data_IF_024845556269
#
_entry.id   IF_024845556269
#
_cell.length_a   1.000
_cell.length_b   1.000
_cell.length_c   1.000
_cell.angle_alpha   90.00
_cell.angle_beta   90.00
_cell.angle_gamma   90.00
#
_symmetry.space_group_name_H-M   'P 1'
#
loop_
_entity.id
_entity.type
_entity.pdbx_description
1 polymer ?
#
# COMPACT_ATOMS: atom_id res chain seq x y z
N UNK A 1 -2.30 2.49 -21.81
CA UNK A 1 -2.15 3.31 -20.42
C UNK A 1 -2.94 1.85 -19.78
N UNK A 2 -2.14 2.19 -18.96
CA UNK A 2 -2.62 0.78 -17.55
C UNK A 2 -3.44 1.42 -16.53
N UNK A 3 -4.89 0.60 -16.42
CA UNK A 3 -5.51 1.28 -15.87
C UNK A 3 -6.28 -0.06 -14.55
N UNK A 4 -5.82 -0.09 -13.43
CA UNK A 4 -5.88 -1.53 -12.55
C UNK A 4 -7.62 -1.94 -12.87
N UNK A 5 -8.27 -0.63 -12.81
CA UNK A 5 -10.14 -0.64 -12.79
C UNK A 5 -10.70 -1.40 -13.80
N UNK A 6 -9.57 -1.56 -15.50
CA UNK A 6 -10.11 -1.84 -16.60
C UNK A 6 -10.17 -3.93 -16.10
N UNK A 7 -9.26 -4.38 -15.58
CA UNK A 7 -9.18 -5.95 -14.92
C UNK A 7 -9.83 -6.01 -13.58
N UNK A 8 -10.56 -5.14 -13.16
CA UNK A 8 -11.01 -5.30 -11.72
C UNK A 8 -12.82 -5.71 -12.27
N UNK A 9 -13.53 -6.55 -11.38
CA UNK A 9 -14.64 -6.82 -11.11
C UNK A 9 -14.98 -5.72 -10.25
N UNK A 10 -15.82 -4.55 -11.10
CA UNK A 10 -16.69 -3.62 -10.45
C UNK A 10 -17.96 -4.15 -10.41
N UNK A 11 -18.30 -4.76 -10.72
CA UNK A 11 -19.86 -4.96 -11.73
C UNK A 11 -20.51 -5.81 -10.43
N UNK A 12 -19.83 -6.76 -9.87
CA UNK A 12 -19.97 -7.55 -8.53
C UNK A 12 -19.66 -7.36 -7.26
N UNK A 13 -20.54 -6.77 -6.34
CA UNK A 13 -20.14 -7.12 -5.20
C UNK A 13 -20.71 -8.25 -3.64
N UNK A 14 -19.90 -8.42 -3.20
CA UNK A 14 -19.92 -9.44 -1.80
C UNK A 14 -20.64 -8.77 -0.82
N UNK A 15 -22.06 -9.25 0.09
CA UNK A 15 -22.58 -9.26 0.99
C UNK A 15 -22.03 -10.16 1.88
N UNK A 16 -21.56 -9.36 3.08
CA UNK A 16 -20.99 -10.76 4.13
C UNK A 16 -21.43 -10.38 5.69
N UNK A 17 -21.84 -11.29 6.39
CA UNK A 17 -21.98 -10.44 7.97
C UNK A 17 -20.96 -11.47 8.94
N UNK A 18 -19.87 -10.70 9.63
CA UNK A 18 -19.87 -11.23 11.21
C UNK A 18 -20.52 -11.37 12.30
N UNK A 19 -20.40 -12.53 12.98
CA UNK A 19 -21.42 -12.62 14.44
C UNK A 19 -20.19 -12.85 15.40
N UNK A 20 -20.42 -12.16 16.58
CA UNK A 20 -19.69 -13.65 17.75
C UNK A 20 -19.77 -14.44 17.70
N UNK A 21 -19.05 -15.16 18.27
CA UNK A 21 -18.68 -17.23 18.63
C UNK A 21 -19.25 -16.80 20.18
N UNK A 22 -18.94 -15.71 21.15
CA UNK A 22 -19.79 -15.52 22.24
C UNK A 22 -20.69 -14.49 22.39
N UNK A 23 -21.97 -14.45 23.07
CA UNK A 23 -22.82 -13.22 23.67
C UNK A 23 -22.01 -12.69 24.66
N UNK A 24 -20.75 -11.83 23.88
CA UNK A 24 -20.61 -10.98 25.41
C UNK A 24 -20.73 -9.22 24.69
N UNK A 25 -21.47 -8.51 25.32
CA UNK A 25 -20.91 -6.96 24.76
C UNK A 25 -20.00 -6.27 24.27
N UNK A 26 -19.84 -6.17 22.82
CA UNK A 26 -18.91 -5.14 22.43
C UNK A 26 -19.23 -3.52 22.89
N UNK A 27 -17.83 -3.01 23.09
CA UNK A 27 -17.85 -1.84 23.89
C UNK A 27 -17.48 -0.98 22.28
N UNK A 28 -18.54 0.33 22.07
CA UNK A 28 -17.94 1.38 21.29
C UNK A 28 -16.78 0.89 20.60
N UNK A 29 -15.63 1.26 21.22
CA UNK A 29 -14.44 1.49 21.51
C UNK A 29 -13.60 -0.25 20.50
N UNK A 30 -14.04 -1.51 20.87
CA UNK A 30 -14.38 -2.54 20.21
C UNK A 30 -14.33 -2.28 18.41
N UNK A 31 -16.03 -2.10 18.47
CA UNK A 31 -16.28 -1.85 17.17
C UNK A 31 -15.32 -1.45 16.48
N UNK A 32 -15.46 0.17 16.56
CA UNK A 32 -14.14 1.01 16.32
C UNK A 32 -13.22 0.75 15.92
N UNK A 33 -12.28 -0.12 16.61
CA UNK A 33 -11.05 -0.79 16.45
C UNK A 33 -11.13 -1.97 15.55
N UNK A 34 -12.05 -3.16 15.63
CA UNK A 34 -12.46 -3.68 14.75
C UNK A 34 -12.70 -3.50 12.94
N UNK A 35 -13.42 -2.07 13.09
CA UNK A 35 -13.80 -1.63 11.53
C UNK A 35 -12.17 -1.16 11.24
N UNK A 36 -11.49 -0.59 11.98
CA UNK A 36 -10.50 0.29 11.53
C UNK A 36 -9.49 -1.15 11.23
N UNK A 37 -9.43 -1.93 11.83
CA UNK A 37 -8.21 -3.02 11.33
C UNK A 37 -8.96 -3.22 10.10
N UNK A 38 -10.18 -3.80 9.59
CA UNK A 38 -10.75 -4.89 8.78
C UNK A 38 -10.53 -3.87 7.64
N UNK A 39 -10.85 -2.49 8.07
CA UNK A 39 -10.82 -1.69 6.72
C UNK A 39 -9.27 -1.45 6.06
N UNK A 40 -8.37 -2.11 7.26
CA UNK A 40 -6.80 -1.50 6.80
C UNK A 40 -6.43 -2.80 5.90
N UNK A 41 -6.51 -3.87 6.89
CA UNK A 41 -6.20 -5.28 5.80
C UNK A 41 -7.06 -5.36 4.41
N UNK A 42 -8.48 -4.79 4.37
CA UNK A 42 -9.13 -4.76 3.15
C UNK A 42 -8.09 -3.94 1.92
N UNK A 43 -7.80 -2.86 2.22
CA UNK A 43 -7.21 -1.70 1.73
C UNK A 43 -5.83 -2.32 1.27
N UNK A 44 -5.31 -3.30 1.68
CA UNK A 44 -4.24 -3.59 1.83
C UNK A 44 -3.99 -4.78 0.32
N UNK A 45 -5.28 -5.65 0.72
CA UNK A 45 -5.66 -6.80 -0.50
C UNK A 45 -5.09 -6.06 -1.55
N UNK A 46 -6.13 -5.17 -1.43
CA UNK A 46 -6.67 -4.70 -2.79
C UNK A 46 -5.83 -3.96 -3.34
N UNK A 47 -4.82 -3.40 -2.80
CA UNK A 47 -3.37 -2.78 -3.40
C UNK A 47 -2.83 -3.93 -4.14
N UNK A 48 -2.58 -4.81 -3.04
CA UNK A 48 -1.69 -5.84 -3.53
C UNK A 48 -2.16 -6.57 -4.76
N UNK A 49 -3.50 -7.10 -4.60
CA UNK A 49 -4.26 -7.14 -6.12
C UNK A 49 -3.65 -6.01 -7.28
N UNK A 50 -3.87 -5.01 -7.69
CA UNK A 50 -3.63 -3.93 -7.96
C UNK A 50 -2.81 -3.91 -8.74
N UNK A 51 -1.25 -4.12 -7.40
CA UNK A 51 0.15 -4.03 -7.87
C UNK A 51 0.44 -5.52 -8.58
N UNK A 52 -0.04 -6.13 -8.49
CA UNK A 52 -0.02 -7.69 -9.39
C UNK A 52 -0.75 -7.44 -10.66
N UNK A 53 -1.97 -6.77 -10.64
CA UNK A 53 -2.26 -6.03 -12.06
C UNK A 53 -1.45 -5.56 -12.76
N UNK A 54 -0.75 -4.45 -12.02
CA UNK A 54 0.06 -3.94 -12.86
C UNK A 54 1.15 -4.47 -13.50
N UNK A 55 1.91 -5.28 -12.65
CA UNK A 55 3.12 -5.96 -13.28
C UNK A 55 2.61 -7.41 -14.41
N UNK A 56 1.34 -7.69 -14.09
CA UNK A 56 1.09 -8.58 -15.21
C UNK A 56 0.64 -8.02 -16.77
N UNK A 57 0.57 -6.74 -16.89
CA UNK A 57 -0.29 -6.03 -17.73
C UNK A 57 0.97 -4.82 -17.94
N UNK A 58 2.37 -5.41 -17.82
CA UNK A 58 3.56 -4.77 -18.28
C UNK A 58 4.14 -3.52 -17.80
N UNK A 59 3.55 -2.72 -16.79
CA UNK A 59 4.58 -1.92 -16.02
C UNK A 59 5.34 -2.53 -15.08
N UNK A 60 6.70 -1.80 -15.32
CA UNK A 60 8.06 -2.23 -14.62
C UNK A 60 7.51 -2.75 -12.83
N UNK A 61 8.44 -3.24 -12.02
CA UNK A 61 8.45 -3.19 -10.40
C UNK A 61 9.29 -1.71 -10.20
N UNK A 62 10.14 -0.86 -11.09
CA UNK A 62 10.52 0.12 -11.01
C UNK A 62 9.58 1.11 -10.65
N UNK A 63 8.96 0.93 -11.54
CA UNK A 63 8.02 2.01 -11.69
C UNK A 63 7.01 1.91 -10.92
N UNK A 64 6.82 1.34 -10.03
CA UNK A 64 5.73 0.96 -8.87
C UNK A 64 6.22 2.09 -7.43
N UNK A 65 6.02 2.83 -7.19
CA UNK A 65 6.33 3.24 -6.21
C UNK A 65 5.29 3.78 -4.85
N UNK A 66 6.04 3.75 -3.21
CA UNK A 66 4.76 3.85 -2.20
C UNK A 66 5.11 4.74 -1.36
N UNK A 67 4.44 5.52 -1.03
CA UNK A 67 5.08 6.72 0.04
C UNK A 67 5.16 6.07 1.47
N UNK A 68 5.95 6.78 2.17
CA UNK A 68 5.93 6.23 3.58
C UNK A 68 5.43 6.83 4.78
N UNK A 69 4.19 7.29 4.36
CA UNK A 69 3.50 8.12 5.46
C UNK A 69 2.33 7.43 5.01
N UNK A 70 0.87 7.41 5.76
CA UNK A 70 0.11 7.13 5.55
C UNK A 70 -0.55 8.17 5.12
N UNK A 71 -2.02 7.94 4.32
CA UNK A 71 -2.80 8.81 3.28
C UNK A 71 -3.92 9.74 4.62
N UNK A 72 -3.42 10.89 4.69
CA UNK A 72 -4.54 11.66 5.19
C UNK A 72 -6.14 10.86 5.34
N UNK A 73 -6.98 10.93 6.32
CA UNK A 73 -8.21 10.46 6.36
C UNK A 73 -9.52 11.66 5.55
N UNK A 74 -8.81 12.99 5.72
CA UNK A 74 -9.58 14.07 5.92
C UNK A 74 -9.95 15.03 4.26
N UNK A 75 -9.05 14.45 3.75
CA UNK A 75 -8.49 15.07 2.21
C UNK A 75 -8.96 13.96 0.98
N UNK A 76 -10.00 15.40 0.28
CA UNK A 76 -10.82 14.11 -0.51
C UNK A 76 -9.88 14.49 -1.98
N UNK A 77 -9.11 13.29 -2.02
CA UNK A 77 -8.22 12.46 -3.52
C UNK A 77 -9.02 12.59 -4.58
N UNK A 78 -9.94 13.07 -5.26
CA UNK A 78 -11.11 12.70 -6.30
C UNK A 78 -10.46 13.27 -7.65
N UNK A 79 -9.19 14.08 -7.74
CA UNK A 79 -8.39 14.17 -8.65
C UNK A 79 -7.10 13.56 -8.96
N UNK A 80 -7.00 12.12 -7.92
CA UNK A 80 -5.79 11.54 -7.75
C UNK A 80 -5.89 10.14 -8.68
N UNK A 81 -6.27 10.34 -10.01
CA UNK A 81 -6.69 9.22 -10.99
C UNK A 81 -5.58 8.79 -11.52
N UNK A 82 -5.23 9.99 -12.11
CA UNK A 82 -4.41 9.78 -13.49
C UNK A 82 -3.81 11.47 -13.42
N UNK A 83 -2.12 11.40 -12.77
CA UNK A 83 -1.68 12.71 -12.82
C UNK A 83 -0.56 12.92 -13.50
N UNK A 84 0.35 14.00 -14.19
CA UNK A 84 1.50 14.09 -14.60
C UNK A 84 2.24 14.23 -13.46
N UNK A 85 3.92 13.46 -13.69
CA UNK A 85 5.00 13.11 -12.72
C UNK A 85 5.13 14.61 -12.06
N UNK A 86 5.21 15.71 -13.02
CA UNK A 86 5.59 16.84 -12.06
C UNK A 86 4.93 17.29 -11.00
N UNK A 87 3.47 17.42 -11.30
CA UNK A 87 2.14 17.56 -10.48
C UNK A 87 2.21 16.52 -9.03
N UNK A 88 2.62 15.03 -9.85
CA UNK A 88 2.58 14.52 -8.28
C UNK A 88 3.73 14.73 -7.55
N UNK A 89 4.54 15.04 -7.80
CA UNK A 89 6.03 15.48 -7.09
C UNK A 89 5.36 16.61 -6.01
N UNK A 90 4.67 17.49 -6.33
CA UNK A 90 4.12 18.13 -5.63
C UNK A 90 3.13 18.16 -4.70
N UNK A 91 2.28 17.55 -5.50
CA UNK A 91 0.45 16.59 -4.67
C UNK A 91 1.28 15.79 -3.64
N UNK A 92 2.54 14.85 -3.43
CA UNK A 92 2.62 13.25 -3.11
C UNK A 92 3.68 14.11 -2.06
N UNK A 93 4.48 15.16 -2.00
CA UNK A 93 5.24 15.55 -1.21
C UNK A 93 4.75 15.85 0.34
N UNK A 94 3.42 15.99 0.81
CA UNK A 94 3.76 15.79 1.79
C UNK A 94 2.97 14.57 2.52
N UNK A 95 3.03 13.63 1.84
CA UNK A 95 2.90 12.30 2.35
C UNK A 95 3.87 11.47 2.60
N UNK A 96 5.02 11.84 2.03
CA UNK A 96 6.26 11.30 2.20
C UNK A 96 7.05 11.15 1.25
N UNK A 97 8.49 10.41 1.68
CA UNK A 97 9.01 10.30 0.45
C UNK A 97 8.59 8.68 -0.36
N UNK A 98 8.94 9.03 -1.51
CA UNK A 98 8.87 7.38 -2.14
C UNK A 98 9.89 6.63 -2.17
N UNK A 99 8.98 5.10 -2.40
CA UNK A 99 9.87 4.05 -2.21
C UNK A 99 9.51 2.98 -3.57
N UNK A 100 10.19 2.12 -4.22
CA UNK A 100 10.18 2.02 -5.59
C UNK A 100 10.28 0.59 -5.08
N UNK A 101 9.20 -0.25 -5.63
CA UNK A 101 8.86 -2.21 -5.23
C UNK A 101 10.17 -2.67 -5.46
N UNK A 102 11.05 -1.95 -6.79
CA UNK A 102 12.33 -2.06 -7.02
C UNK A 102 13.03 -1.12 -7.21
N UNK A 103 14.16 -1.14 -6.70
CA UNK A 103 14.87 0.42 -6.78
C UNK A 103 15.48 0.51 -8.19
N UNK A 104 15.22 2.12 -8.32
CA UNK A 104 15.79 2.41 -10.07
C UNK A 104 16.84 3.78 -9.79
N UNK A 105 16.87 3.97 -10.83
CA UNK A 105 17.39 5.53 -10.62
C UNK A 105 16.85 6.81 -10.91
N UNK A 106 15.29 6.61 -11.06
CA UNK A 106 14.35 7.15 -11.55
C UNK A 106 13.73 7.02 -9.98
N UNK A 107 13.82 6.14 -9.35
CA UNK A 107 13.17 6.14 -8.08
C UNK A 107 14.02 6.50 -7.12
N UNK A 108 15.25 6.49 -7.03
CA UNK A 108 16.28 6.96 -6.40
C UNK A 108 16.30 8.70 -6.23
N UNK A 109 16.35 9.00 -7.63
CA UNK A 109 16.48 10.67 -7.80
C UNK A 109 14.98 11.00 -6.79
N UNK A 110 13.59 10.54 -7.53
CA UNK A 110 12.88 11.15 -7.08
C UNK A 110 12.98 11.54 -5.50
N UNK A 111 13.64 9.93 -4.91
CA UNK A 111 13.50 10.21 -3.21
C UNK A 111 15.06 11.02 -3.11
N UNK A 112 15.86 11.22 -3.74
CA UNK A 112 17.05 12.64 -3.33
C UNK A 112 15.77 14.14 -3.60
N UNK A 113 15.00 14.01 -4.48
CA UNK A 113 14.58 15.56 -4.63
C UNK A 113 14.06 16.13 -3.21
N UNK A 114 13.00 15.16 -3.00
CA UNK A 114 12.08 15.14 -1.64
C UNK A 114 13.13 15.38 -0.43
N UNK A 115 14.46 14.35 -0.38
CA UNK A 115 15.20 14.86 0.89
C UNK A 115 16.07 16.12 0.74
N UNK A 116 16.39 16.14 -0.16
CA UNK A 116 17.67 17.63 -0.41
C UNK A 116 16.03 19.10 -0.17
N UNK A 117 15.10 19.04 -0.59
CA UNK A 117 13.65 20.00 -0.86
C UNK A 117 13.54 20.08 0.75
N UNK A 118 13.55 18.94 1.44
CA UNK A 118 13.05 18.70 2.81
C UNK A 118 14.63 19.35 3.82
N UNK A 119 15.36 18.97 3.53
CA UNK A 119 16.96 19.64 4.06
C UNK A 119 17.07 21.13 3.70
N UNK A 120 16.66 21.55 2.72
CA UNK A 120 16.68 22.80 2.28
C UNK A 120 15.25 23.78 3.56
N UNK A 121 14.50 23.45 3.07
CA UNK A 121 13.13 24.04 3.96
C UNK A 121 13.83 24.19 5.55
N UNK A 122 13.91 22.96 5.77
CA UNK A 122 14.04 22.38 7.14
C UNK A 122 15.36 24.13 7.46
N UNK A 123 16.56 24.19 6.66
CA UNK A 123 17.22 24.63 6.73
C UNK A 123 16.88 26.52 6.69
N UNK A 124 15.66 26.51 6.12
CA UNK A 124 15.28 28.05 5.90
C UNK A 124 14.75 28.34 7.21
N UNK A 125 13.79 27.39 7.78
CA UNK A 125 13.42 27.69 8.25
C UNK A 125 13.57 27.74 10.19
N UNK A 126 14.77 27.19 10.13
CA UNK A 126 16.32 27.53 10.89
C UNK A 126 16.37 28.75 11.20
N UNK A 127 16.34 29.17 9.95
CA UNK A 127 17.44 30.44 9.54
C UNK A 127 16.45 31.95 9.88
N UNK A 128 14.79 31.48 9.98
CA UNK A 128 13.66 32.16 10.08
C UNK A 128 13.67 33.43 8.88
N UNK A 129 13.89 32.27 7.66
CA UNK A 129 13.78 32.87 6.11
C UNK A 129 12.39 31.95 5.82
N UNK A 130 11.79 32.44 5.22
CA UNK A 130 10.20 31.60 4.58
C UNK A 130 10.61 30.29 3.71
N UNK A 131 10.12 29.60 4.11
CA UNK A 131 10.29 28.02 2.91
C UNK A 131 10.04 28.11 1.90
N UNK A 132 10.65 27.46 0.73
CA UNK A 132 10.29 27.64 -0.58
C UNK A 132 8.82 26.95 -0.78
N UNK A 133 8.27 27.01 -1.59
CA UNK A 133 7.32 27.04 -1.79
C UNK A 133 7.04 25.71 -2.63
N UNK A 134 5.92 24.42 -2.21
CA UNK A 134 5.68 23.47 -2.96
C UNK A 134 5.49 23.81 -4.75
N UNK A 135 5.49 24.99 -5.12
CA UNK A 135 5.40 24.78 -7.00
C UNK A 135 6.71 24.67 -7.35
N UNK A 136 7.77 25.21 -6.30
CA UNK A 136 9.51 24.90 -6.74
C UNK A 136 9.78 22.96 -6.70
N UNK A 137 8.82 22.28 -6.33
CA UNK A 137 8.97 21.03 -6.02
C UNK A 137 8.41 20.22 -7.94
N UNK A 138 7.68 21.09 -8.39
CA UNK A 138 7.73 20.81 -9.94
C UNK A 138 8.60 21.46 -10.51
N UNK A 139 8.83 22.10 -10.73
CA UNK A 139 10.18 22.89 -11.95
C UNK A 139 11.15 21.99 -11.33
N UNK A 140 11.51 21.93 -10.49
CA UNK A 140 12.60 21.15 -10.07
C UNK A 140 12.64 19.32 -10.47
N UNK A 141 11.56 18.86 -10.65
CA UNK A 141 11.31 17.49 -10.98
C UNK A 141 11.23 17.49 -12.42
N UNK A 142 10.67 18.43 -12.92
CA UNK A 142 10.91 18.19 -14.62
C UNK A 142 12.25 18.32 -14.95
N UNK A 143 13.21 19.49 -14.10
CA UNK A 143 14.37 19.26 -14.55
C UNK A 143 15.20 17.91 -13.70
N UNK A 144 15.16 17.44 -13.25
CA UNK A 144 15.78 15.85 -12.68
C UNK A 144 15.59 14.81 -13.74
N UNK A 145 14.43 14.92 -14.77
CA UNK A 145 14.52 14.03 -16.37
C UNK A 145 15.26 14.63 -16.92
N UNK A 146 15.62 15.89 -17.14
CA UNK A 146 15.86 16.30 -18.73
C UNK A 146 18.33 16.24 -17.91
N UNK A 147 17.76 16.83 -17.17
CA UNK A 147 19.31 17.87 -16.62
C UNK A 147 20.12 16.94 -15.20
N UNK A 148 19.35 16.37 -14.75
CA UNK A 148 20.34 15.30 -14.12
C UNK A 148 20.12 15.87 -12.61
N UNK A 149 20.84 14.88 -11.76
CA UNK A 149 20.75 15.44 -10.23
C UNK A 149 21.54 16.36 -9.62
N UNK A 150 22.76 16.52 -10.44
CA UNK A 150 23.78 17.85 -9.90
C UNK A 150 23.25 18.97 -10.04
N UNK A 151 22.29 19.44 -11.32
CA UNK A 151 21.70 20.43 -11.70
C UNK A 151 20.59 20.77 -11.16
N UNK A 152 19.65 20.40 -10.54
CA UNK A 152 18.45 19.99 -9.77
C UNK A 152 19.20 20.69 -8.12
N UNK A 153 20.19 19.64 -7.88
CA UNK A 153 21.16 20.27 -6.87
C UNK A 153 21.58 21.62 -6.95
N UNK A 154 21.90 22.56 -7.59
CA UNK A 154 22.18 23.67 -7.43
C UNK A 154 21.16 24.55 -8.05
N UNK A 155 20.11 24.15 -8.60
CA UNK A 155 19.00 24.97 -9.03
C UNK A 155 18.30 25.26 -7.54
N UNK A 156 17.88 24.24 -6.89
CA UNK A 156 17.68 24.21 -5.71
C UNK A 156 18.10 25.77 -4.25
N UNK A 157 19.89 25.39 -4.48
CA UNK A 157 21.04 25.74 -3.67
C UNK A 157 20.35 27.18 -4.30
N UNK A 158 20.45 28.32 -5.55
CA UNK A 158 20.09 29.18 -5.80
C UNK A 158 18.97 29.60 -5.52
N UNK A 159 17.55 28.77 -5.55
CA UNK A 159 16.60 29.22 -5.24
C UNK A 159 16.57 29.43 -3.68
N UNK A 160 17.10 28.78 -2.98
CA UNK A 160 17.13 28.97 -1.57
C UNK A 160 18.18 30.32 -1.29
N UNK A 161 19.28 30.53 -1.84
CA UNK A 161 19.72 31.84 -1.51
C UNK A 161 19.25 33.26 -2.24
N UNK A 162 17.99 33.04 -3.22
CA UNK A 162 17.05 33.90 -3.47
C UNK A 162 16.14 34.55 -2.72
N UNK A 163 15.81 33.36 -2.34
CA UNK A 163 14.58 33.26 -0.94
C UNK A 163 15.64 33.95 0.36
N UNK A 164 16.53 33.57 0.74
CA UNK A 164 17.35 34.07 1.47
C UNK A 164 17.51 35.42 1.70
N UNK A 165 17.86 36.25 0.50
CA UNK A 165 18.05 37.27 0.21
C UNK A 165 17.08 38.25 -0.07
N UNK A 166 16.00 38.23 -0.74
CA UNK A 166 14.25 38.67 -0.31
C UNK A 166 14.25 38.69 0.85
N UNK A 167 14.47 37.80 1.85
CA UNK A 167 13.86 38.00 3.43
C UNK A 167 15.11 39.03 4.07
N UNK A 168 16.67 39.22 4.08
CA UNK A 168 17.29 39.57 4.20
C UNK A 168 17.12 41.35 3.92
N UNK A 169 16.70 41.48 3.14
CA UNK A 169 16.37 43.09 2.17
C UNK A 169 14.80 43.83 2.81
N UNK A 170 13.88 42.96 2.84
CA UNK A 170 12.45 42.99 3.69
C UNK A 170 13.20 43.04 5.69
N UNK A 171 14.24 42.45 6.02
CA UNK A 171 14.52 42.71 7.07
C UNK A 171 15.29 43.66 7.55
N UNK A 172 16.83 44.05 6.82
CA UNK A 172 17.39 45.47 6.73
C UNK A 172 16.30 46.68 6.65
N UNK A 173 15.09 46.29 5.47
CA UNK A 173 14.10 47.86 5.06
C UNK A 173 13.85 47.79 6.61
N UNK A 174 13.39 46.88 7.64
CA UNK A 174 12.61 47.06 8.76
C UNK A 174 13.65 47.36 10.13
N UNK A 175 14.95 47.63 10.03
CA UNK A 175 15.95 48.05 10.43
C UNK A 175 16.47 47.07 11.60
N UNK A 176 16.28 45.44 10.91
CA UNK A 176 16.27 44.08 12.07
C UNK A 176 17.80 43.74 11.43
N UNK A 177 18.26 43.29 12.55
CA UNK A 177 19.87 42.52 11.94
C UNK A 177 19.22 41.08 11.54
N UNK A 178 19.49 40.81 10.41
CA UNK A 178 19.53 39.27 9.98
C UNK A 178 20.65 38.31 9.95
N UNK A 179 21.12 37.24 10.11
CA UNK A 179 22.01 36.78 9.29
C UNK A 179 21.93 36.16 7.84
N UNK A 180 23.06 36.47 7.12
CA UNK A 180 23.27 36.05 5.49
C UNK A 180 23.37 34.92 5.51
N UNK A 181 22.30 34.14 4.47
CA UNK A 181 22.52 31.94 4.08
C UNK A 181 23.52 32.58 3.28
N UNK A 182 24.58 31.70 3.69
CA UNK A 182 25.52 31.89 2.28
C UNK A 182 25.34 29.79 1.63
N UNK A 183 26.17 29.93 0.50
CA UNK A 183 26.05 28.85 -0.35
C UNK A 183 26.69 27.64 1.02
N UNK A 184 27.47 28.23 1.04
CA UNK A 184 27.70 26.43 1.97
C UNK A 184 26.96 26.39 2.99
N UNK A 185 26.01 27.03 3.64
CA UNK A 185 25.18 26.64 4.81
C UNK A 185 24.10 25.86 4.01
N UNK A 186 23.82 26.13 2.35
CA UNK A 186 22.91 25.07 2.50
C UNK A 186 23.28 24.03 1.60
N UNK A 187 24.63 23.88 1.11
CA UNK A 187 25.17 22.70 0.70
C UNK A 187 25.56 21.79 2.28
N UNK A 188 25.71 22.31 2.82
CA UNK A 188 25.98 21.44 4.73
C UNK A 188 24.66 21.24 4.87
N UNK A 189 23.36 21.61 4.65
CA UNK A 189 22.06 20.65 4.73
C UNK A 189 22.11 19.54 4.00
N UNK A 190 22.60 19.99 2.42
CA UNK A 190 22.43 19.15 1.52
C UNK A 190 23.16 17.52 2.11
N UNK A 191 23.88 17.54 3.04
CA UNK A 191 25.13 16.34 3.07
C UNK A 191 24.21 14.70 3.29
N UNK A 192 23.38 15.22 3.92
CA UNK A 192 22.77 13.78 3.55
C UNK A 192 21.38 13.62 2.99
N UNK A 193 21.19 14.05 2.04
CA UNK A 193 20.81 13.84 0.32
C UNK A 193 21.98 13.52 -0.62
N UNK A 194 22.80 13.73 -0.08
CA UNK A 194 24.11 13.59 -1.08
C UNK A 194 24.82 12.16 -0.70
N UNK A 195 24.97 12.15 0.40
CA UNK A 195 24.95 10.37 0.63
C UNK A 195 23.90 9.08 0.48
N UNK A 196 22.90 9.58 0.75
CA UNK A 196 21.88 9.37 0.10
C UNK A 196 22.04 8.56 -1.73
N UNK A 197 22.31 9.65 -2.19
CA UNK A 197 22.08 9.77 -3.69
C UNK A 197 23.38 8.61 -3.82
N UNK A 198 24.49 9.05 -3.13
CA UNK A 198 26.14 8.53 -3.77
C UNK A 198 25.74 7.15 -3.30
N UNK A 199 25.37 6.83 -2.30
CA UNK A 199 25.06 5.29 -1.45
C UNK A 199 24.17 4.29 -2.42
N UNK A 200 23.15 4.92 -3.12
CA UNK A 200 22.23 4.26 -3.40
C UNK A 200 22.51 4.52 -5.24
N UNK A 201 23.44 4.88 -5.72
CA UNK A 201 24.31 4.46 -6.86
C UNK A 201 25.10 3.11 -6.74
N UNK A 202 25.97 3.40 -5.47
CA UNK A 202 26.51 1.97 -5.55
C UNK A 202 25.65 0.52 -5.40
N UNK A 203 24.48 1.17 -4.75
CA UNK A 203 23.34 0.08 -4.53
C UNK A 203 22.53 -0.55 -5.72
N UNK A 204 22.57 0.28 -6.85
CA UNK A 204 21.71 -0.47 -7.77
C UNK A 204 22.92 -0.63 -8.46
N UNK A 205 24.29 -0.35 -8.79
CA UNK A 205 25.10 -1.04 -9.39
C UNK A 205 25.29 -2.58 -8.95
N UNK A 206 25.54 -2.49 -7.43
CA UNK A 206 25.49 -4.03 -7.48
C UNK A 206 24.72 -5.26 -7.65
N UNK A 207 23.00 -4.27 -7.59
CA UNK A 207 21.94 -4.69 -7.57
C UNK A 207 21.82 -5.36 -9.15
N UNK A 208 22.32 -4.75 -9.91
CA UNK A 208 21.94 -4.43 -11.52
C UNK A 208 22.95 -5.74 -11.64
N UNK A 209 24.12 -6.39 -11.37
CA UNK A 209 24.24 -7.54 -11.60
C UNK A 209 23.82 -8.99 -10.97
N UNK A 210 22.81 -8.98 -10.06
CA UNK A 210 22.28 -10.15 -9.66
C UNK A 210 21.06 -10.37 -10.56
N UNK A 211 21.12 -12.16 -10.16
CA UNK A 211 19.87 -12.62 -10.32
C UNK A 211 18.87 -12.80 -9.56
N UNK A 212 17.92 -13.17 -9.63
CA UNK A 212 16.97 -13.16 -8.73
C UNK A 212 17.04 -13.68 -7.37
N UNK A 213 17.42 -14.76 -7.85
CA UNK A 213 17.88 -16.36 -6.92
C UNK A 213 19.43 -15.28 -5.91
N UNK A 214 20.08 -14.98 -6.22
CA UNK A 214 21.02 -14.10 -5.69
C UNK A 214 20.75 -13.15 -4.90
N UNK A 215 19.36 -12.28 -5.29
CA UNK A 215 18.89 -11.35 -4.48
C UNK A 215 18.18 -11.47 -3.42
N UNK A 216 17.32 -12.93 -3.43
CA UNK A 216 16.50 -13.99 -2.23
C UNK A 216 17.75 -14.29 -1.26
N UNK A 217 18.81 -14.77 -1.81
CA UNK A 217 20.21 -14.95 -0.80
C UNK A 217 20.45 -13.80 -0.07
N UNK A 218 20.69 -12.60 -0.60
CA UNK A 218 20.41 -11.63 0.61
C UNK A 218 19.85 -11.23 1.70
N UNK A 219 18.54 -11.79 1.65
CA UNK A 219 17.67 -11.65 2.69
C UNK A 219 18.07 -11.97 3.92
N UNK A 220 18.62 -13.60 3.78
CA UNK A 220 19.10 -14.53 4.88
C UNK A 220 20.79 -14.08 5.30
N UNK A 221 21.76 -13.49 4.43
CA UNK A 221 23.09 -13.07 4.81
C UNK A 221 22.99 -12.07 5.92
N UNK A 222 24.18 -12.70 6.57
CA UNK A 222 24.50 -11.84 8.07
C UNK A 222 25.60 -10.82 7.80
N UNK A 223 26.40 -10.59 6.55
CA UNK A 223 27.03 -9.40 6.06
C UNK A 223 26.56 -8.33 6.59
N UNK A 224 27.44 -7.05 6.83
CA UNK A 224 26.71 -6.07 6.96
C UNK A 224 26.45 -5.14 5.70
N UNK A 225 26.86 -5.46 4.34
CA UNK A 225 26.73 -5.00 3.41
C UNK A 225 25.61 -5.63 2.29
N UNK A 226 25.54 -6.75 2.50
CA UNK A 226 24.53 -7.60 1.90
C UNK A 226 23.27 -7.45 2.42
N UNK A 227 22.85 -7.54 4.06
CA UNK A 227 22.11 -6.79 4.89
C UNK A 227 21.33 -5.58 4.05
N UNK A 228 22.77 -4.53 4.48
CA UNK A 228 21.97 -3.05 3.89
C UNK A 228 21.18 -3.20 2.11
N UNK A 229 21.89 -4.35 1.06
CA UNK A 229 21.10 -4.02 0.07
C UNK A 229 19.64 -4.65 0.28
N UNK A 230 19.57 -5.93 1.43
CA UNK A 230 18.62 -6.54 1.52
C UNK A 230 17.39 -5.32 2.04
N UNK A 231 17.74 -4.29 2.86
CA UNK A 231 16.90 -3.98 3.32
C UNK A 231 16.53 -2.62 2.35
N UNK A 232 17.64 -2.11 1.33
CA UNK A 232 17.23 -1.75 -0.24
C UNK A 232 16.30 -1.95 -0.69
N UNK A 233 16.59 -3.36 -1.63
CA UNK A 233 15.27 -4.15 -1.91
C UNK A 233 14.06 -4.13 -1.62
N UNK A 234 14.05 -4.13 0.02
CA UNK A 234 12.61 -5.12 0.96
C UNK A 234 11.85 -3.96 1.24
N UNK A 235 12.68 -2.55 0.87
CA UNK A 235 12.28 -1.34 1.84
C UNK A 235 10.47 -1.07 1.55
N UNK A 236 10.22 -1.24 0.24
CA UNK A 236 8.60 -0.91 -0.62
C UNK A 236 7.89 -1.73 1.02
N UNK A 237 7.87 -2.60 0.85
CA UNK A 237 7.34 -4.43 1.69
C UNK A 237 7.40 -3.78 3.04
N UNK A 238 8.16 -3.38 3.75
CA UNK A 238 8.37 -2.85 5.11
C UNK A 238 7.49 -1.80 5.41
N UNK A 239 7.86 -0.77 4.22
CA UNK A 239 6.71 0.34 4.25
C UNK A 239 5.40 0.18 4.06
N UNK A 240 4.86 -1.21 3.46
CA UNK A 240 3.68 -1.45 3.48
C UNK A 240 2.76 -2.17 4.27
N UNK A 241 4.01 -2.71 4.51
CA UNK A 241 3.86 -3.27 6.13
C UNK A 241 3.37 -2.11 7.33
N UNK A 242 4.42 -1.32 7.43
CA UNK A 242 4.34 -0.55 8.83
C UNK A 242 3.15 0.70 8.55
N UNK A 243 2.57 1.06 6.93
CA UNK A 243 2.04 2.06 7.16
C UNK A 243 0.32 1.43 6.88
N UNK A 244 -0.55 2.17 7.48
CA UNK A 244 -2.23 1.93 7.64
C UNK A 244 -2.50 2.25 6.53
N UNK A 245 -2.83 3.35 5.70
CA UNK A 245 -3.43 3.69 4.22
C UNK A 245 -2.44 3.93 3.39
N UNK A 246 -1.15 3.13 3.01
CA UNK A 246 -0.33 3.47 2.04
C UNK A 246 -0.61 3.91 0.60
N UNK A 247 -0.22 4.88 0.32
CA UNK A 247 -0.61 5.53 -1.30
C UNK A 247 0.53 4.69 -2.19
N UNK A 248 0.20 4.22 -3.27
CA UNK A 248 0.66 3.20 -3.76
C UNK A 248 0.66 3.82 -5.54
N UNK A 249 1.47 4.17 -6.34
CA UNK A 249 0.98 4.27 -7.45
C UNK A 249 2.06 3.83 -8.79
N UNK A 250 1.74 4.03 -9.76
CA UNK A 250 2.34 2.83 -11.08
C UNK A 250 2.79 3.85 -11.83
N UNK A 251 3.97 4.36 -12.78
CA UNK A 251 4.34 5.32 -13.54
C UNK A 251 3.84 4.19 -15.08
N UNK A 252 2.77 5.24 -15.86
CA UNK A 252 2.10 4.27 -17.05
C UNK A 252 2.81 4.85 -18.15
N UNK A 253 3.59 5.34 -18.58
CA UNK A 253 4.20 6.43 -19.69
C UNK A 253 3.38 7.43 -19.37
N UNK A 254 3.84 8.41 -21.12
CA UNK A 254 4.33 9.56 -21.26
C UNK A 254 4.36 10.70 -19.53
N UNK A 255 4.92 10.31 -18.99
CA UNK A 255 5.42 11.41 -17.74
C UNK A 255 4.29 11.51 -16.66
N UNK A 256 3.17 10.33 -16.72
CA UNK A 256 2.28 9.96 -15.67
C UNK A 256 2.23 8.65 -14.96
N UNK A 257 1.67 9.31 -13.66
CA UNK A 257 1.59 8.06 -12.91
C UNK A 257 0.17 8.02 -12.11
N UNK A 258 -0.15 6.73 -12.45
CA UNK A 258 -1.85 6.50 -12.04
C UNK A 258 -1.32 5.50 -10.25
N UNK A 259 -2.53 6.46 -9.41
CA UNK A 259 -3.00 5.85 -8.17
C UNK A 259 -3.68 4.68 -8.06
N UNK A 260 -2.83 3.40 -7.56
CA UNK A 260 -3.39 2.07 -7.48
C UNK A 260 -4.68 1.88 -6.42
N UNK A 261 -5.64 1.27 -6.18
CA UNK A 261 -6.55 1.10 -5.43
C UNK A 261 -7.39 2.09 -5.23
N UNK A 262 -7.51 3.41 -6.41
CA UNK A 262 -8.23 4.82 -6.36
C UNK A 262 -9.68 4.79 -5.65
N UNK A 263 -10.10 3.73 -5.97
CA UNK A 263 -11.66 3.36 -5.07
C UNK A 263 -11.63 3.45 -3.51
N UNK A 264 -10.37 3.25 -2.71
CA UNK A 264 -10.16 3.13 -2.13
C UNK A 264 -9.69 4.79 -1.18
N UNK A 265 -9.27 5.52 -2.25
CA UNK A 265 -8.23 6.92 -2.05
C UNK A 265 -9.41 8.10 -2.60
N UNK A 266 -10.54 7.52 -3.03
CA UNK A 266 -11.17 8.25 -4.02
C UNK A 266 -12.67 8.15 -3.63
N UNK A 267 -13.43 8.76 -2.45
CA UNK A 267 -14.80 8.91 -2.09
C UNK A 267 -15.96 9.23 -3.59
N UNK A 268 -15.63 9.46 -4.61
CA UNK A 268 -16.60 9.53 -5.73
C UNK A 268 -16.58 8.10 -6.36
N UNK A 269 -15.89 6.81 -6.19
CA UNK A 269 -15.94 6.15 -6.50
C UNK A 269 -16.75 5.30 -5.59
N UNK A 270 -17.66 4.37 -6.12
CA UNK A 270 -18.59 3.72 -5.70
C UNK A 270 -18.43 1.69 -5.19
N UNK A 271 -17.27 1.29 -5.17
CA UNK A 271 -16.37 0.33 -5.43
C UNK A 271 -15.87 -0.25 -3.97
N UNK A 272 -15.56 0.92 -3.15
CA UNK A 272 -14.87 0.88 -1.58
C UNK A 272 -15.86 -0.20 -0.27
N UNK A 273 -15.42 -0.48 0.68
CA UNK A 273 -15.79 -1.48 1.77
C UNK A 273 -17.15 -0.51 2.28
N UNK A 274 -18.09 -0.63 2.67
CA UNK A 274 -19.32 -0.22 2.70
C UNK A 274 -19.88 -1.46 3.90
N UNK A 275 -19.66 -0.34 5.39
CA UNK A 275 -20.40 -1.07 5.96
C UNK A 275 -21.79 -0.38 5.96
N UNK A 276 -22.65 -1.62 6.30
CA UNK A 276 -24.41 -1.48 5.73
C UNK A 276 -25.13 -1.19 7.49
N UNK A 277 -24.49 -2.31 8.30
CA UNK A 277 -25.35 -2.21 9.50
C UNK A 277 -24.60 -2.58 10.86
N UNK A 278 -24.66 -2.21 11.96
CA UNK A 278 -23.86 -2.85 12.72
C UNK A 278 -25.20 -3.03 13.95
N UNK A 279 -25.28 -3.86 13.60
CA UNK A 279 -26.80 -5.13 14.99
C UNK A 279 -26.19 -4.77 16.88
N UNK A 280 -26.47 -4.26 17.24
CA UNK A 280 -26.02 -4.14 18.72
C UNK A 280 -26.50 -4.84 19.90
N UNK A 281 -27.70 -6.08 18.92
CA UNK A 281 -28.24 -6.55 19.47
C UNK A 281 -27.77 -7.99 19.27
N UNK A 282 -27.97 -8.89 20.31
CA UNK A 282 -27.51 -10.29 20.37
C UNK A 282 -28.06 -11.02 19.53
N UNK A 283 -27.33 -11.68 18.38
CA UNK A 283 -25.95 -11.75 18.72
C UNK A 283 -25.71 -10.68 18.09
N UNK A 284 -24.54 -10.00 18.53
CA UNK A 284 -23.85 -8.77 17.78
C UNK A 284 -23.22 -9.33 16.43
N UNK A 285 -23.93 -8.08 15.15
CA UNK A 285 -23.39 -8.60 14.32
C UNK A 285 -22.79 -7.25 13.09
N UNK A 286 -21.78 -7.36 12.86
CA UNK A 286 -21.29 -6.35 11.41
C UNK A 286 -21.68 -6.63 9.91
N UNK A 287 -22.92 -5.89 8.97
CA UNK A 287 -22.81 -6.60 7.76
C UNK A 287 -22.54 -5.22 7.03
N UNK A 288 -21.34 -6.16 6.12
CA UNK A 288 -20.51 -5.45 5.09
C UNK A 288 -21.33 -5.62 3.76
N UNK A 289 -20.62 -4.78 2.63
CA UNK A 289 -20.77 -4.88 1.29
C UNK A 289 -19.57 -4.59 1.07
N UNK A 290 -18.79 -5.34 0.08
CA UNK A 290 -17.28 -4.72 -0.52
C UNK A 290 -17.00 -5.70 -1.94
N UNK A 291 -16.03 -4.93 -2.38
CA UNK A 291 -15.71 -5.14 -3.48
C UNK A 291 -15.00 -7.36 -3.40
N UNK A 292 -15.33 -8.07 -4.07
CA UNK A 292 -14.68 -8.82 -4.65
C UNK A 292 -13.60 -9.87 -2.95
N UNK A 293 -12.60 -8.90 -3.31
CA UNK A 293 -11.41 -8.92 -2.62
C UNK A 293 -11.30 -8.92 -1.36
N UNK A 294 -12.67 -8.03 -0.64
CA UNK A 294 -12.71 -8.55 0.90
C UNK A 294 -12.89 -10.33 1.31
N UNK A 295 -13.02 -11.03 0.35
CA UNK A 295 -13.52 -12.14 0.18
C UNK A 295 -12.03 -12.93 0.71
N UNK A 296 -11.18 -12.61 -0.13
CA UNK A 296 -9.73 -13.03 0.39
C UNK A 296 -9.16 -12.86 1.34
N UNK A 297 -9.63 -11.41 2.34
CA UNK A 297 -9.28 -11.48 3.92
C UNK A 297 -9.61 -12.60 4.59
N UNK A 298 -10.59 -13.66 4.18
CA UNK A 298 -11.31 -14.85 5.14
C UNK A 298 -11.30 -16.20 4.98
N UNK A 299 -10.52 -16.27 3.17
CA UNK A 299 -10.72 -17.85 2.99
C UNK A 299 -9.11 -18.79 3.89
N UNK A 300 -8.78 -18.34 4.42
CA UNK A 300 -7.85 -19.47 4.82
C UNK A 300 -7.54 -19.24 6.19
N UNK A 301 -8.27 -19.42 7.13
CA UNK A 301 -8.09 -19.75 9.14
C UNK A 301 -7.84 -21.03 9.08
N UNK A 302 -8.57 -22.20 8.12
CA UNK A 302 -8.42 -23.71 7.59
C UNK A 302 -8.49 -24.68 7.02
N UNK A 303 -7.69 -23.82 5.60
CA UNK A 303 -7.31 -24.90 4.59
C UNK A 303 -6.67 -25.81 3.99
N UNK A 304 -5.96 -25.95 4.98
CA UNK A 304 -4.51 -26.97 4.63
C UNK A 304 -4.87 -28.50 5.53
N UNK A 305 -4.64 -27.52 6.57
CA UNK A 305 -4.95 -29.49 7.79
C UNK A 305 -6.37 -29.73 7.63
N UNK A 306 -7.51 -29.39 7.59
CA UNK A 306 -8.79 -29.43 8.31
C UNK A 306 -8.94 -30.77 6.76
N UNK A 307 -9.16 -30.13 6.06
CA UNK A 307 -9.46 -30.86 4.37
C UNK A 307 -8.73 -31.95 4.36
N UNK A 308 -7.73 -32.54 4.81
CA UNK A 308 -7.24 -33.77 4.71
C UNK A 308 -7.45 -34.38 6.03
N UNK A 309 -7.69 -34.09 7.31
CA UNK A 309 -8.01 -34.39 8.18
C UNK A 309 -9.98 -34.95 8.12
N UNK A 310 -11.09 -34.26 7.27
CA UNK A 310 -11.68 -34.48 7.03
C UNK A 310 -12.23 -35.58 6.02
N UNK A 311 -11.66 -35.68 4.78
CA UNK A 311 -11.16 -36.82 3.59
C UNK A 311 -11.38 -37.97 4.44
N UNK A 312 -10.24 -37.87 5.49
CA UNK A 312 -10.30 -39.29 6.49
C UNK A 312 -11.27 -39.79 7.14
N UNK A 313 -11.90 -38.65 7.46
CA UNK A 313 -13.17 -39.02 8.72
C UNK A 313 -14.35 -38.79 8.06
N UNK A 314 -14.71 -38.37 6.51
CA UNK A 314 -15.62 -38.73 5.46
C UNK A 314 -15.44 -40.37 5.02
N UNK A 315 -14.32 -41.01 4.95
CA UNK A 315 -14.39 -42.43 4.69
C UNK A 315 -14.87 -43.54 5.68
N UNK A 316 -14.19 -42.97 7.11
CA UNK A 316 -14.64 -43.79 8.34
C UNK A 316 -15.88 -43.16 8.46
N UNK A 317 -16.42 -42.45 8.14
CA UNK A 317 -17.75 -42.16 8.67
C UNK A 317 -19.37 -42.78 8.23
N UNK A 318 -19.26 -43.43 7.20
CA UNK A 318 -20.68 -43.77 6.38
C UNK A 318 -20.97 -44.84 7.25
N UNK A 319 -20.10 -45.32 8.40
CA UNK A 319 -21.02 -46.64 9.39
C UNK A 319 -21.38 -46.05 10.72
N UNK A 320 -20.87 -44.84 11.16
CA UNK A 320 -22.34 -44.73 12.64
C UNK A 320 -22.74 -43.07 12.36
N UNK A 321 -23.79 -43.44 11.85
CA UNK A 321 -25.42 -42.72 11.78
C UNK A 321 -26.07 -42.27 13.05
N UNK A 322 -25.30 -41.87 14.27
CA UNK A 322 -26.22 -41.44 15.69
C UNK A 322 -25.46 -40.53 16.36
N UNK A 323 -24.85 -39.37 16.08
CA UNK A 323 -24.46 -38.59 16.25
C UNK A 323 -25.27 -36.90 15.67
N UNK A 324 -26.83 -36.98 15.30
CA UNK A 324 -26.66 -36.21 14.06
C UNK A 324 -28.04 -34.69 14.53
N UNK A 325 -27.30 -33.77 15.70
CA UNK A 325 -28.22 -32.66 15.81
C UNK A 325 -26.68 -31.96 16.06
N UNK A 326 -25.56 -32.18 16.49
CA UNK A 326 -24.23 -31.53 16.88
C UNK A 326 -23.35 -31.63 15.17
N UNK A 327 -23.70 -32.64 14.71
CA UNK A 327 -23.04 -32.72 13.14
C UNK A 327 -23.75 -32.41 11.88
N UNK A 328 -25.01 -32.22 12.36
CA UNK A 328 -25.70 -31.67 11.20
C UNK A 328 -25.62 -30.12 11.03
N UNK A 329 -25.22 -29.65 11.70
CA UNK A 329 -24.86 -27.80 11.93
C UNK A 329 -23.60 -27.53 11.40
N UNK A 330 -23.31 -28.60 12.03
CA UNK A 330 -21.14 -28.72 11.13
C UNK A 330 -21.49 -28.93 9.63
N UNK A 331 -22.33 -30.35 9.37
CA UNK A 331 -22.35 -30.57 7.45
C UNK A 331 -22.65 -29.41 7.17
N UNK A 332 -24.08 -28.85 7.92
CA UNK A 332 -24.55 -27.69 7.01
C UNK A 332 -23.64 -26.30 6.26
N UNK A 333 -23.12 -26.16 7.77
CA UNK A 333 -21.88 -25.27 7.99
C UNK A 333 -20.74 -25.30 7.10
N UNK A 334 -20.03 -26.68 6.92
CA UNK A 334 -19.12 -27.11 5.91
C UNK A 334 -20.09 -26.97 4.15
N UNK A 335 -21.00 -27.08 3.77
CA UNK A 335 -21.56 -27.15 2.97
C UNK A 335 -21.96 -25.42 2.76
N UNK A 336 -22.08 -24.33 3.68
CA UNK A 336 -22.47 -22.80 3.26
C UNK A 336 -21.24 -22.51 2.33
N UNK A 337 -19.99 -22.82 3.48
CA UNK A 337 -18.84 -22.47 3.11
C UNK A 337 -18.33 -23.17 2.12
N UNK A 338 -18.77 -24.07 1.47
CA UNK A 338 -18.32 -24.77 0.27
C UNK A 338 -18.69 -24.09 -0.99
N UNK A 339 -20.36 -23.65 -0.61
CA UNK A 339 -21.13 -22.78 -1.32
C UNK A 339 -20.62 -21.22 -2.13
N UNK A 340 -20.41 -20.81 -0.47
CA UNK A 340 -19.53 -19.47 -0.83
C UNK A 340 -18.10 -19.83 -1.41
N UNK A 341 -17.30 -20.69 -0.89
CA UNK A 341 -16.40 -20.97 -2.04
C UNK A 341 -16.30 -21.16 -3.41
N UNK A 342 -17.26 -21.65 -3.70
CA UNK A 342 -17.44 -22.20 -5.46
C UNK A 342 -18.62 -20.94 -5.84
N UNK A 343 -18.78 -20.22 -5.59
CA UNK A 343 -19.17 -18.61 -6.27
C UNK A 343 -17.95 -17.91 -6.04
N UNK A 344 -16.87 -17.85 -5.05
CA UNK A 344 -16.01 -17.22 -4.61
C UNK A 344 -15.44 -17.53 -5.58
N UNK A 345 -14.84 -18.98 -5.79
CA UNK A 345 -13.70 -19.49 -7.09
C UNK A 345 -14.54 -18.72 -8.90
N UNK A 346 -16.06 -19.10 -8.89
CA UNK A 346 -16.50 -18.31 -9.59
C UNK A 346 -16.07 -16.69 -10.30
N UNK A 347 -16.33 -15.59 -9.12
CA UNK A 347 -15.97 -14.52 -9.09
C UNK A 347 -14.46 -14.47 -8.96
N UNK A 348 -13.92 -15.14 -8.79
CA UNK A 348 -11.87 -14.81 -8.74
C UNK A 348 -12.04 -15.29 -9.96
N UNK A 349 -12.12 -16.62 -10.61
CA UNK A 349 -11.75 -16.76 -12.31
C UNK A 349 -12.21 -15.39 -13.30
N UNK A 350 -13.28 -14.48 -12.51
CA UNK A 350 -13.76 -13.61 -13.32
C UNK A 350 -12.80 -12.39 -12.74
N UNK A 351 -11.88 -12.40 -11.87
CA UNK A 351 -11.28 -10.57 -12.31
C UNK A 351 -9.95 -10.96 -11.06
N UNK A 352 -9.40 -10.23 -10.78
CA UNK A 352 -7.69 -9.78 -10.80
C UNK A 352 -7.21 -10.52 -9.57
N UNK A 353 -8.25 -11.46 -8.44
CA UNK A 353 -7.97 -12.23 -7.87
C UNK A 353 -7.12 -13.17 -7.30
N UNK A 354 -6.39 -13.83 -9.02
CA UNK A 354 -5.45 -14.36 -9.56
C UNK A 354 -4.58 -14.01 -10.00
N UNK A 355 -4.67 -12.58 -10.05
CA UNK A 355 -2.89 -11.70 -10.48
C UNK A 355 -1.78 -12.52 -9.77
N UNK A 356 -1.80 -12.97 -8.30
CA UNK A 356 -0.88 -13.38 -8.18
C UNK A 356 0.11 -14.48 -8.83
N UNK A 357 -0.99 -15.32 -9.62
CA UNK A 357 -0.69 -17.14 -10.28
C UNK A 357 -0.26 -16.34 -11.30
N UNK A 358 -0.31 -15.22 -11.90
CA UNK A 358 0.38 -14.57 -13.19
C UNK A 358 1.47 -14.34 -13.32
N UNK A 359 1.73 -13.95 -12.42
CA UNK A 359 3.49 -13.98 -12.14
C UNK A 359 4.44 -14.67 -12.22
N UNK A 360 5.53 -14.35 -13.16
CA UNK A 360 6.43 -15.33 -13.22
C UNK A 360 7.19 -15.38 -11.45
N UNK A 361 7.57 -16.33 -11.38
CA UNK A 361 9.09 -16.88 -10.56
C UNK A 361 9.93 -16.09 -10.44
N UNK A 362 9.75 -14.65 -8.98
CA UNK A 362 10.96 -13.59 -9.20
C UNK A 362 11.14 -13.20 -7.75
N UNK A 363 12.02 -12.37 -7.68
CA UNK A 363 12.11 -11.64 -6.25
C UNK A 363 11.04 -10.81 -5.54
N UNK A 364 10.40 -10.21 -6.57
CA UNK A 364 9.01 -9.36 -6.54
C UNK A 364 7.93 -10.43 -6.23
N UNK A 365 7.70 -11.64 -7.12
CA UNK A 365 6.55 -12.11 -6.50
C UNK A 365 6.86 -13.12 -5.40
N UNK A 366 8.12 -13.63 -4.82
CA UNK A 366 8.06 -14.06 -3.62
C UNK A 366 7.93 -12.81 -2.38
N UNK A 367 8.60 -11.62 -2.40
CA UNK A 367 8.09 -10.00 -1.74
C UNK A 367 6.55 -10.31 -1.54
N UNK A 368 5.87 -10.37 -2.69
CA UNK A 368 4.47 -10.15 -2.32
C UNK A 368 3.70 -11.56 -2.38
N UNK A 369 4.24 -12.89 -2.03
CA UNK A 369 3.73 -13.62 -1.57
C UNK A 369 3.32 -13.34 0.20
N UNK A 370 4.93 -12.94 0.59
CA UNK A 370 4.89 -12.94 1.99
C UNK A 370 4.00 -11.75 2.64
N UNK A 371 3.93 -10.99 1.35
CA UNK A 371 3.17 -9.71 1.99
C UNK A 371 1.55 -9.95 1.82
N UNK A 372 1.02 -10.74 1.00
CA UNK A 372 -0.17 -11.52 1.22
C UNK A 372 -0.13 -12.44 2.67
N UNK A 373 0.79 -13.18 2.63
CA UNK A 373 0.80 -13.91 4.06
C UNK A 373 0.97 -13.02 5.71
N UNK A 374 1.18 -12.01 5.40
CA UNK A 374 1.32 -11.19 6.33
C UNK A 374 0.19 -10.56 6.48
N UNK A 375 -0.70 -10.09 6.02
CA UNK A 375 -2.05 -9.32 5.15
C UNK A 375 -3.27 -10.41 5.99
N UNK A 376 -3.21 -11.90 5.73
CA UNK A 376 -3.98 -13.16 5.96
C UNK A 376 -3.37 -13.09 7.44
N UNK A 377 -2.19 -13.09 7.89
CA UNK A 377 -2.36 -12.91 9.45
C UNK A 377 -2.80 -11.79 10.48
N UNK A 378 -2.83 -10.97 9.68
CA UNK A 378 -3.73 -9.44 10.07
C UNK A 378 -5.02 -9.54 10.05
N UNK A 379 -5.63 -9.96 9.15
CA UNK A 379 -6.75 -10.25 8.86
C UNK A 379 -7.49 -11.53 9.80
N UNK A 380 -6.66 -12.25 10.19
CA UNK A 380 -7.20 -13.59 11.41
C UNK A 380 -6.91 -12.61 12.55
N UNK A 381 -5.81 -12.15 12.90
CA UNK A 381 -5.63 -11.33 14.03
C UNK A 381 -6.82 -10.41 14.51
N UNK A 382 -7.28 -9.78 13.65
CA UNK A 382 -8.70 -8.72 13.64
C UNK A 382 -9.76 -9.30 13.82
N UNK A 383 -10.26 -10.56 13.55
CA UNK A 383 -11.30 -11.18 13.79
C UNK A 383 -11.51 -11.59 15.51
N UNK A 384 -10.38 -12.41 15.14
CA UNK A 384 -9.78 -13.36 17.18
C UNK A 384 -9.73 -12.35 17.76
N UNK A 385 -9.50 -11.20 17.99
CA UNK A 385 -9.46 -10.47 18.97
C UNK A 385 -10.29 -10.09 19.10
N UNK A 386 -11.46 -9.95 18.78
CA UNK A 386 -12.81 -9.70 18.69
C UNK A 386 -13.94 -10.65 19.43
N UNK A 387 -13.50 -12.44 18.76
CA UNK A 387 -14.40 -13.44 18.86
C UNK A 387 -15.22 -13.61 17.71
N UNK A 388 -14.91 -13.01 16.61
CA UNK A 388 -16.01 -12.64 15.57
C UNK A 388 -15.57 -13.83 14.63
N UNK A 389 -16.53 -14.54 14.35
CA UNK A 389 -16.79 -15.28 12.79
C UNK A 389 -17.24 -14.84 11.86
N UNK A 390 -17.35 -15.46 10.63
CA UNK A 390 -17.97 -15.57 9.40
C UNK A 390 -19.33 -15.95 9.51
N UNK A 391 -20.18 -15.17 9.21
CA UNK A 391 -21.54 -16.27 9.00
C UNK A 391 -21.33 -16.52 7.64
N UNK A 392 -21.29 -17.56 7.25
CA UNK A 392 -20.85 -18.16 5.76
C UNK A 392 -22.71 -18.26 5.29
N UNK A 393 -23.62 -18.65 5.61
CA UNK A 393 -25.05 -18.23 5.12
C UNK A 393 -25.59 -16.97 5.26
N UNK A 394 -24.76 -15.91 5.47
CA UNK A 394 -25.51 -14.68 4.99
C UNK A 394 -24.54 -13.95 4.20
N UNK A 395 -23.79 -14.75 3.41
CA UNK A 395 -22.80 -14.58 1.57
C UNK A 395 -23.70 -14.33 0.79
N UNK A 396 -24.19 -13.08 0.43
CA UNK A 396 -24.70 -12.82 -0.76
C UNK A 396 -23.84 -12.53 -2.10
N UNK A 397 -23.78 -12.63 -3.19
CA UNK A 397 -23.39 -11.97 -4.13
C UNK A 397 -24.57 -10.86 -4.84
N UNK A 398 -23.74 -9.49 -4.85
CA UNK A 398 -25.03 -8.51 -5.53
C UNK A 398 -24.37 -8.14 -7.14
N UNK A 399 -25.08 -7.74 -7.65
CA UNK A 399 -24.82 -7.80 -8.95
C UNK A 399 -25.57 -6.16 -9.36
N UNK A 400 -24.65 -5.17 -9.63
CA UNK A 400 -24.70 -3.95 -10.00
C UNK A 400 -25.24 -3.56 -11.75
N UNK A 401 -25.63 -4.80 -12.19
CA UNK A 401 -26.04 -4.20 -13.57
C UNK A 401 -27.37 -4.72 -13.45
N UNK A 402 -27.95 -4.90 -13.00
CA UNK A 402 -29.58 -5.73 -13.00
C UNK A 402 -30.44 -4.39 -12.33
#
# INVERSE_FOLDING_TARGET
>A
MFDDYVYKNIETRVRFKFIQRRDEPLYPWEIASFLKGFNTVYYKFELLNSICSALNHGVAAEDIIIFDHSLPLYERYAEMNLISEAYAAKLFYPIGLPVALVPSEWSSNYRYLYLAFKSVNSLLKIRRVQPLRLEAVVGLYESLGVEGVELVRSRLIDLALDQAEKSYRIAVEKGKKKKELKRGDVERALVEADKFRRQSDKDLLQLSGLTDDERLELLTSNARDERRLANFLTSFFDKFDATVRPLVCARVGHGKLRVLGRSLVNKQERTGLELKEIKKNSPLGALFEAGVTAYQAFQQEKRAKELHEIDKKIKAKEIELLDAKIHGEKIKNFELEMQAADCYLKIARESDLTALKGLPPSFVQTQIVKAYGIEMSNAAGVLNKQDLRMDYGSIQTIDLNV
#
